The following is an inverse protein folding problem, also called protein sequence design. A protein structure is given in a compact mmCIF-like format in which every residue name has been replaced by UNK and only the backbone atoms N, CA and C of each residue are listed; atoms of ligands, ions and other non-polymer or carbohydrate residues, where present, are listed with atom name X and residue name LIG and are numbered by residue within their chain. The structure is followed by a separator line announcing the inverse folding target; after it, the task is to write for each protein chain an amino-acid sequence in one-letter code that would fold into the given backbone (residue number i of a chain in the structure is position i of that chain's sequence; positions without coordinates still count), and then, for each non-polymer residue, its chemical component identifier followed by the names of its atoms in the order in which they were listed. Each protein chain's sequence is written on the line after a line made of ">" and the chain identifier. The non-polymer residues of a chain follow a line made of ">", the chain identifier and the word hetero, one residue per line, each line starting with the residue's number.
data_IF_656721975033
#
_entry.id   IF_656721975033
#
_cell.length_a   1.000
_cell.length_b   1.000
_cell.length_c   1.000
_cell.angle_alpha   90.00
_cell.angle_beta   90.00
_cell.angle_gamma   90.00
#
_symmetry.space_group_name_H-M   'P 1'
#
loop_
_entity.id
_entity.type
_entity.pdbx_description
1 polymer ?
#
# COMPACT_ATOMS: atom_id res chain seq x y z
N UNK A 1 -2.92 5.46 50.90
CA UNK A 1 -1.70 6.27 50.21
C UNK A 1 -1.09 5.60 49.14
N UNK A 2 -1.67 6.23 48.11
CA UNK A 2 -1.23 5.07 46.41
C UNK A 2 -0.34 6.15 45.81
N UNK A 3 0.93 5.13 45.43
CA UNK A 3 1.71 5.80 44.61
C UNK A 3 1.80 6.21 43.35
N UNK A 4 1.27 7.08 42.85
CA UNK A 4 1.33 7.28 41.35
C UNK A 4 2.51 6.65 40.84
N UNK A 5 2.97 5.57 40.02
CA UNK A 5 3.96 5.54 38.88
C UNK A 5 4.26 7.32 38.31
N UNK A 6 5.07 7.47 38.01
CA UNK A 6 5.55 8.79 37.40
C UNK A 6 5.79 8.06 35.94
N UNK A 7 5.28 7.98 35.18
CA UNK A 7 5.09 7.77 33.97
C UNK A 7 6.63 8.16 33.03
N UNK A 8 7.53 7.87 32.89
CA UNK A 8 8.95 8.43 32.16
C UNK A 8 9.05 9.02 30.97
N UNK A 9 9.23 9.97 30.81
CA UNK A 9 9.54 10.48 29.69
C UNK A 9 9.72 9.49 29.08
N UNK A 10 9.31 9.66 27.32
CA UNK A 10 10.10 8.71 26.53
C UNK A 10 11.44 9.52 26.18
N UNK A 11 12.76 8.36 25.56
CA UNK A 11 13.95 9.08 25.51
C UNK A 11 13.50 9.67 24.03
N UNK A 12 14.27 11.09 23.86
CA UNK A 12 14.47 11.73 22.61
C UNK A 12 14.86 11.01 21.33
N UNK A 13 15.65 10.17 21.45
CA UNK A 13 15.59 8.74 20.28
C UNK A 13 14.39 7.99 19.88
N UNK A 14 13.57 7.51 20.94
CA UNK A 14 12.49 7.50 20.61
C UNK A 14 11.41 8.18 19.96
N UNK A 15 11.25 9.25 20.82
CA UNK A 15 10.60 10.40 19.63
C UNK A 15 10.88 10.81 18.67
N UNK A 16 11.87 11.09 17.81
CA UNK A 16 12.54 11.16 16.76
C UNK A 16 12.69 9.81 15.69
N UNK A 17 12.36 8.20 16.64
CA UNK A 17 11.56 7.65 15.89
C UNK A 17 10.29 7.51 15.34
N UNK A 18 9.44 8.03 16.63
CA UNK A 18 8.28 8.28 16.32
C UNK A 18 7.41 9.48 15.40
N UNK A 19 8.76 10.39 15.03
CA UNK A 19 9.10 11.30 14.20
C UNK A 19 9.86 11.40 12.68
N UNK A 20 10.71 9.99 13.09
CA UNK A 20 10.98 9.61 11.59
C UNK A 20 9.90 8.87 10.53
N UNK A 21 8.98 8.36 11.24
CA UNK A 21 7.66 7.71 10.73
C UNK A 21 6.87 8.82 10.13
N UNK A 22 7.29 10.16 9.42
CA UNK A 22 6.43 11.25 8.83
C UNK A 22 6.59 11.05 7.81
N UNK A 23 5.05 10.66 7.20
CA UNK A 23 4.70 11.26 6.23
C UNK A 23 4.53 10.55 4.82
N UNK A 24 6.22 9.80 4.62
CA UNK A 24 6.05 8.88 3.09
C UNK A 24 6.78 7.75 3.37
N UNK A 25 7.21 7.60 4.05
CA UNK A 25 7.59 5.84 4.65
C UNK A 25 6.82 5.10 4.78
N UNK A 26 6.34 6.13 6.03
CA UNK A 26 4.65 5.26 6.55
C UNK A 26 4.09 4.63 5.88
N UNK A 27 3.35 5.83 4.35
CA UNK A 27 2.50 5.68 3.40
C UNK A 27 2.89 4.30 2.48
N UNK A 28 4.24 4.35 1.62
CA UNK A 28 4.72 3.49 1.31
C UNK A 28 4.71 1.74 1.43
N UNK A 29 5.49 1.92 3.22
CA UNK A 29 5.16 0.60 3.99
C UNK A 29 3.74 0.34 3.95
N UNK A 30 2.64 0.86 4.45
CA UNK A 30 1.01 0.81 4.69
C UNK A 30 0.99 -0.02 3.02
N UNK A 31 1.13 0.61 2.20
CA UNK A 31 1.44 0.36 0.82
C UNK A 31 1.43 -1.21 0.45
N UNK A 32 2.78 -0.81 0.67
CA UNK A 32 3.45 -2.73 0.74
C UNK A 32 2.73 -3.85 0.89
N UNK A 33 2.79 -3.29 2.47
CA UNK A 33 1.71 -4.23 3.41
C UNK A 33 0.34 -4.84 3.07
N UNK A 34 -0.45 -3.73 2.27
CA UNK A 34 -1.80 -3.87 1.51
C UNK A 34 -1.89 -4.86 0.88
N UNK A 35 -0.74 -4.41 -0.13
CA UNK A 35 -0.35 -4.87 -1.40
C UNK A 35 0.05 -6.55 -1.39
N UNK A 36 0.59 -6.78 -0.27
CA UNK A 36 1.58 -7.97 0.24
C UNK A 36 -0.23 -9.04 0.83
N UNK A 37 -0.98 -8.31 1.26
CA UNK A 37 -2.13 -8.79 2.08
C UNK A 37 -3.18 -9.55 0.89
N UNK A 38 -3.23 -8.64 -0.10
CA UNK A 38 -4.00 -9.17 -1.02
C UNK A 38 -3.28 -10.20 -1.99
N UNK A 39 -2.41 -10.09 -2.14
CA UNK A 39 -1.37 -11.30 -2.71
C UNK A 39 -1.92 -11.06 -4.58
N UNK A 40 -2.20 -10.18 -4.75
CA UNK A 40 -2.10 -9.86 -6.60
C UNK A 40 -0.82 -9.33 -7.06
N UNK A 41 0.06 -9.66 -6.75
CA UNK A 41 1.25 -8.93 -7.21
C UNK A 41 2.45 -10.22 -6.89
N UNK A 42 3.43 -10.29 -7.76
CA UNK A 42 4.50 -10.82 -7.72
C UNK A 42 5.47 -10.68 -6.91
N UNK A 43 6.16 -11.20 -6.25
CA UNK A 43 6.87 -10.21 -4.89
C UNK A 43 8.03 -9.24 -5.15
N UNK A 44 8.51 -9.53 -6.08
CA UNK A 44 9.44 -8.62 -7.11
C UNK A 44 9.27 -7.25 -7.25
N UNK A 45 7.63 -7.04 -7.53
CA UNK A 45 6.95 -5.76 -7.99
C UNK A 45 6.23 -5.51 -6.90
N UNK A 46 6.20 -5.96 -5.51
CA UNK A 46 5.10 -4.90 -4.32
C UNK A 46 5.75 -3.71 -4.20
N UNK A 47 7.41 -3.71 -3.91
CA UNK A 47 7.97 -2.15 -3.61
C UNK A 47 7.91 -1.35 -4.66
N UNK A 48 7.77 -1.85 -5.72
CA UNK A 48 7.63 -0.56 -7.17
C UNK A 48 6.49 -0.49 -7.47
N UNK A 49 5.31 -1.03 -7.10
CA UNK A 49 4.02 -0.53 -7.07
C UNK A 49 3.69 0.12 -5.88
N UNK A 50 4.49 0.17 -4.87
CA UNK A 50 4.16 1.01 -3.76
C UNK A 50 4.63 2.19 -3.86
N UNK A 51 5.93 2.20 -3.92
CA UNK A 51 6.01 3.76 -4.61
C UNK A 51 5.89 4.20 -5.48
N UNK A 52 5.02 4.15 -6.31
CA UNK A 52 4.40 4.34 -7.56
C UNK A 52 3.08 5.43 -7.32
N UNK A 53 2.33 4.94 -6.03
CA UNK A 53 1.19 5.31 -5.41
C UNK A 53 1.19 7.01 -5.19
N UNK A 54 2.20 7.14 -4.68
CA UNK A 54 2.20 8.67 -4.17
C UNK A 54 1.15 9.22 -3.44
N UNK A 55 1.02 8.94 -2.08
CA UNK A 55 0.25 9.35 -1.49
C UNK A 55 -1.42 8.90 -1.82
N UNK A 56 -1.80 8.30 -2.73
CA UNK A 56 -3.24 7.92 -3.44
C UNK A 56 -3.98 7.64 -1.84
N UNK A 57 -5.29 7.99 -2.01
CA UNK A 57 -6.00 7.84 -1.29
C UNK A 57 -6.63 6.24 -1.14
N UNK A 58 -6.53 5.56 0.26
CA UNK A 58 -6.76 4.05 0.48
C UNK A 58 -7.89 3.52 -0.90
N UNK A 59 -8.98 4.47 -0.68
CA UNK A 59 -10.15 4.05 -1.46
C UNK A 59 -9.84 4.54 -3.14
N UNK A 60 -8.79 5.43 -3.84
CA UNK A 60 -8.40 4.88 -5.24
C UNK A 60 -7.84 4.39 -5.19
N UNK A 61 -6.59 3.64 -4.15
CA UNK A 61 -5.70 1.93 -4.32
C UNK A 61 -6.71 1.10 -4.94
N UNK A 62 -7.39 0.85 -4.35
CA UNK A 62 -8.92 -0.35 -3.93
C UNK A 62 -9.02 -0.13 -5.30
N UNK A 63 -9.48 0.95 -5.72
CA UNK A 63 -10.50 1.23 -7.73
C UNK A 63 -9.30 0.99 -8.53
N UNK A 64 -7.59 1.10 -8.49
CA UNK A 64 -6.99 0.68 -8.74
C UNK A 64 -6.36 -0.31 -9.11
N UNK A 65 -6.38 -1.14 -8.00
CA UNK A 65 -6.45 -2.65 -7.97
C UNK A 65 -7.73 -3.39 -8.67
N UNK A 66 -8.75 -2.50 -8.53
CA UNK A 66 -9.64 -3.70 -9.19
C UNK A 66 -9.73 -3.71 -10.51
N UNK A 67 -9.61 -2.02 -11.05
CA UNK A 67 -9.19 -2.38 -12.64
C UNK A 67 -8.03 -3.17 -13.18
N UNK A 68 -6.92 -2.77 -12.28
CA UNK A 68 -5.67 -3.96 -12.96
C UNK A 68 -6.48 -5.50 -12.65
N UNK A 69 -7.18 -5.80 -11.85
CA UNK A 69 -7.17 -7.09 -11.67
C UNK A 69 -8.11 -7.75 -12.50
N UNK A 70 -9.16 -6.94 -13.06
CA UNK A 70 -10.34 -7.74 -14.06
C UNK A 70 -9.48 -7.31 -15.34
N UNK A 71 -8.30 -6.61 -15.60
CA UNK A 71 -7.99 -6.40 -17.24
C UNK A 71 -8.93 -5.58 -17.95
N UNK A 72 -8.06 -5.59 -19.25
CA UNK A 72 -8.74 -4.62 -20.27
C UNK A 72 -10.05 -4.61 -20.51
N UNK A 73 -10.89 -5.53 -20.56
CA UNK A 73 -12.00 -6.24 -20.69
C UNK A 73 -13.18 -6.81 -19.83
N UNK A 74 -12.54 -6.00 -18.43
CA UNK A 74 -13.68 -6.11 -17.04
C UNK A 74 -13.99 -7.20 -16.97
N UNK A 75 -13.61 -8.24 -16.73
CA UNK A 75 -13.72 -9.38 -16.59
C UNK A 75 -13.23 -10.15 -15.06
N UNK A 76 -14.01 -11.73 -15.04
CA UNK A 76 -13.52 -11.71 -13.68
C UNK A 76 -12.18 -12.04 -13.22
N UNK A 77 -12.37 -11.12 -11.90
CA UNK A 77 -10.68 -10.99 -11.37
C UNK A 77 -10.48 -12.30 -10.12
N UNK A 78 -11.07 -13.19 -10.00
CA UNK A 78 -11.20 -14.58 -9.46
C UNK A 78 -9.78 -14.62 -9.45
N UNK A 79 -9.38 -15.05 -10.18
CA UNK A 79 -8.06 -15.97 -10.73
C UNK A 79 -7.13 -15.05 -9.92
N UNK A 80 -6.96 -13.58 -9.89
CA UNK A 80 -6.32 -12.55 -9.29
C UNK A 80 -6.10 -13.09 -7.61
N UNK A 81 -7.61 -12.69 -6.96
CA UNK A 81 -7.41 -12.88 -5.49
C UNK A 81 -7.53 -14.01 -4.88
N UNK A 82 -7.49 -14.63 -5.79
CA UNK A 82 -7.38 -16.26 -5.59
C UNK A 82 -5.44 -16.90 -5.52
N UNK A 83 -5.21 -15.73 -6.34
CA UNK A 83 -3.60 -16.05 -6.30
C UNK A 83 -3.27 -17.09 -7.05
N UNK A 84 -3.71 -17.09 -7.86
CA UNK A 84 -3.67 -18.53 -9.31
C UNK A 84 -3.10 -17.46 -10.48
N UNK A 85 -3.42 -15.95 -10.45
CA UNK A 85 -2.50 -15.24 -11.34
C UNK A 85 -2.08 -13.55 -10.58
N UNK A 86 -1.13 -13.39 -11.11
CA UNK A 86 -0.85 -12.13 -10.87
C UNK A 86 -0.93 -10.72 -12.25
N UNK A 87 -1.19 -9.89 -11.13
CA UNK A 87 -1.43 -8.28 -12.01
C UNK A 87 0.71 -8.20 -12.21
N UNK A 88 -0.04 -7.75 -13.29
CA UNK A 88 1.53 -7.42 -14.49
C UNK A 88 1.34 -5.71 -14.14
N UNK A 89 3.22 -5.82 -13.59
CA UNK A 89 2.97 -4.03 -13.15
C UNK A 89 3.36 -3.26 -14.48
N UNK A 90 3.33 -3.85 -15.74
CA UNK A 90 3.07 -2.77 -16.71
C UNK A 90 1.70 -2.38 -16.62
N UNK A 91 0.37 -3.50 -16.77
CA UNK A 91 -0.94 -3.28 -16.72
C UNK A 91 -1.36 -2.39 -15.63
N UNK A 92 -0.49 -2.57 -14.35
CA UNK A 92 -0.69 -1.58 -13.17
C UNK A 92 -0.88 -0.22 -13.46
N UNK A 93 0.41 -0.12 -14.04
CA UNK A 93 1.13 1.21 -15.04
C UNK A 93 0.21 2.21 -15.43
N UNK A 94 -0.45 1.35 -16.59
CA UNK A 94 -1.24 1.60 -17.99
C UNK A 94 -2.57 2.33 -17.37
N UNK A 95 -3.31 1.62 -15.68
CA UNK A 95 -4.41 1.45 -15.03
C UNK A 95 -4.22 3.23 -13.58
N UNK A 96 -3.40 3.33 -13.86
CA UNK A 96 -2.54 4.10 -12.90
C UNK A 96 -2.48 5.22 -13.83
N UNK A 97 -2.04 5.66 -14.70
CA UNK A 97 -1.94 6.84 -15.61
C UNK A 97 -3.64 6.97 -16.31
N UNK A 98 -4.29 6.10 -15.94
CA UNK A 98 -5.95 6.61 -16.42
C UNK A 98 -6.40 7.01 -15.34
N UNK A 99 -6.17 6.69 -14.06
CA UNK A 99 -6.55 7.17 -12.45
C UNK A 99 -6.24 8.96 -12.25
N UNK A 100 -4.75 9.12 -13.11
CA UNK A 100 -3.94 9.93 -12.61
C UNK A 100 -4.55 10.98 -13.66
N UNK A 101 -4.95 10.53 -14.51
CA UNK A 101 -5.23 11.75 -15.93
C UNK A 101 -6.87 11.95 -15.56
N UNK A 102 -7.34 11.69 -14.43
CA UNK A 102 -8.77 11.86 -14.06
C UNK A 102 -9.10 12.48 -12.33
#
# INVERSE_FOLDING_TARGET
>A
MTTGKMMQPLSLHVVMRIIVLESQDVRVYLQSSVLEQLNVFANEDIDTAAESLNDMPIKKLYMLIEMAAQGEHGGDSEAIYSGKEKIKISHFYDCLQDIVRY
#
